data_IF_942753575717
#
_entry.id   IF_942753575717
#
_cell.length_a   1.000
_cell.length_b   1.000
_cell.length_c   1.000
_cell.angle_alpha   90.00
_cell.angle_beta   90.00
_cell.angle_gamma   90.00
#
_symmetry.space_group_name_H-M   'P 1'
#
loop_
_entity.id
_entity.type
_entity.pdbx_description
1 polymer ?
#
# COMPACT_ATOMS: atom_id res chain seq x y z
N UNK A 1 -5.71 -16.35 16.75
CA UNK A 1 -4.79 -17.01 16.02
C UNK A 1 -3.61 -17.55 16.96
N UNK A 2 -3.37 -18.81 16.91
CA UNK A 2 -2.42 -19.35 17.93
C UNK A 2 -1.34 -19.74 17.08
N UNK A 3 -1.57 -19.76 15.81
CA UNK A 3 0.01 -19.85 14.58
C UNK A 3 0.28 -18.84 14.04
N UNK A 4 1.40 -18.73 14.06
CA UNK A 4 2.70 -17.68 13.01
C UNK A 4 2.36 -17.45 12.01
N UNK A 5 0.72 -17.35 11.26
CA UNK A 5 0.64 -17.26 9.50
C UNK A 5 -0.55 -16.51 9.25
N UNK A 6 -0.41 -15.60 8.24
CA UNK A 6 -1.62 -14.42 7.88
C UNK A 6 -2.74 -15.16 6.65
N UNK A 7 -3.86 -14.89 7.44
CA UNK A 7 -5.01 -15.32 6.73
C UNK A 7 -5.77 -14.59 6.63
N UNK A 8 -6.26 -14.10 5.10
CA UNK A 8 -7.57 -13.42 4.57
C UNK A 8 -8.44 -14.18 3.86
N UNK A 9 -10.02 -14.12 4.59
CA UNK A 9 -10.86 -14.92 4.02
C UNK A 9 -11.83 -13.96 4.13
N UNK A 10 -13.05 -14.59 2.65
CA UNK A 10 -14.00 -13.53 2.71
C UNK A 10 -15.23 -13.57 4.14
N UNK A 11 -15.09 -14.98 4.95
CA UNK A 11 -15.99 -15.95 5.74
C UNK A 11 -15.36 -17.06 6.67
N UNK A 12 -15.66 -16.90 7.73
CA UNK A 12 -15.05 -18.38 8.52
C UNK A 12 -16.06 -19.17 8.54
N UNK A 13 -16.23 -20.46 8.06
CA UNK A 13 -17.21 -21.88 8.61
C UNK A 13 -16.73 -22.90 8.95
N UNK A 14 -17.31 -23.51 9.87
CA UNK A 14 -16.68 -24.46 10.67
C UNK A 14 -17.08 -25.79 9.80
N UNK A 15 -17.89 -25.77 8.71
CA UNK A 15 -17.67 -27.30 7.80
C UNK A 15 -16.52 -27.73 6.77
N UNK A 16 -16.09 -28.96 7.15
CA UNK A 16 -15.27 -28.94 6.03
C UNK A 16 -15.86 -29.22 4.69
N UNK A 17 -14.62 -28.43 3.49
CA UNK A 17 -15.09 -28.34 2.73
C UNK A 17 -15.11 -29.55 1.42
N UNK A 18 -16.60 -29.93 0.87
CA UNK A 18 -17.23 -30.89 0.62
C UNK A 18 -17.63 -30.60 -0.77
N UNK A 19 -17.59 -31.56 -1.83
CA UNK A 19 -18.76 -31.21 -3.32
C UNK A 19 -17.87 -30.01 -4.35
N UNK A 20 -16.48 -30.58 -4.01
CA UNK A 20 -16.23 -29.73 -4.70
C UNK A 20 -14.43 -29.89 -5.92
N UNK A 21 -13.83 -29.96 -6.89
CA UNK A 21 -12.95 -30.41 -7.42
C UNK A 21 -12.01 -29.55 -7.22
N UNK A 22 -10.66 -29.78 -7.37
CA UNK A 22 -8.94 -28.48 -7.67
C UNK A 22 -9.71 -28.65 -9.39
N UNK A 23 -9.93 -27.16 -9.80
CA UNK A 23 -10.06 -27.13 -11.42
C UNK A 23 -8.76 -26.50 -12.00
N UNK A 24 -7.63 -25.90 -11.36
CA UNK A 24 -6.28 -25.62 -11.66
C UNK A 24 -5.35 -25.66 -10.59
N UNK A 25 -3.96 -25.04 -11.47
CA UNK A 25 -2.99 -24.97 -10.37
C UNK A 25 -2.11 -24.02 -11.40
N UNK A 26 -1.60 -23.12 -10.59
CA UNK A 26 -0.95 -21.80 -11.23
C UNK A 26 -1.79 -21.54 -12.29
N UNK A 27 -3.01 -21.76 -12.60
CA UNK A 27 -4.32 -21.18 -13.71
C UNK A 27 -4.80 -19.66 -13.49
N UNK A 28 -4.97 -18.91 -14.14
CA UNK A 28 -5.75 -17.67 -14.11
C UNK A 28 -6.88 -17.61 -13.62
N UNK A 29 -6.63 -16.87 -12.10
CA UNK A 29 -8.22 -16.98 -11.38
C UNK A 29 -9.22 -15.38 -11.19
N UNK A 30 -10.08 -15.64 -11.43
CA UNK A 30 -11.00 -14.20 -10.80
C UNK A 30 -11.54 -14.33 -9.49
N UNK A 31 -11.03 -13.65 -8.74
CA UNK A 31 -11.21 -12.62 -7.54
C UNK A 31 -12.21 -11.53 -7.72
N UNK A 32 -13.58 -11.61 -7.25
CA UNK A 32 -14.20 -10.12 -7.34
C UNK A 32 -14.36 -9.98 -8.94
N UNK A 33 -13.91 -8.63 -8.51
CA UNK A 33 -13.44 -8.13 -10.55
C UNK A 33 -12.19 -8.24 -10.81
N UNK A 34 -11.06 -8.91 -10.28
CA UNK A 34 -9.90 -8.45 -10.26
C UNK A 34 -9.53 -9.73 -11.16
N UNK A 35 -8.74 -10.15 -12.39
CA UNK A 35 -7.62 -11.28 -12.77
C UNK A 35 -6.66 -11.12 -12.21
N UNK A 36 -6.03 -12.15 -11.26
CA UNK A 36 -5.07 -12.40 -11.06
C UNK A 36 -4.38 -13.17 -11.38
N UNK A 37 -3.40 -13.60 -12.15
CA UNK A 37 -2.15 -14.22 -12.89
C UNK A 37 -1.24 -14.84 -12.14
N UNK A 38 -0.71 -16.03 -12.22
CA UNK A 38 0.65 -16.22 -11.84
C UNK A 38 1.97 -15.85 -11.81
N UNK A 39 2.21 -15.09 -10.62
CA UNK A 39 3.31 -14.47 -10.60
C UNK A 39 3.34 -13.43 -10.50
N UNK A 40 1.67 -12.53 -9.86
CA UNK A 40 1.43 -11.64 -9.70
C UNK A 40 2.08 -11.14 -8.37
N UNK A 41 1.78 -9.91 -7.81
CA UNK A 41 2.56 -9.95 -6.14
C UNK A 41 1.68 -9.42 -5.90
N UNK A 42 0.90 -10.22 -4.37
CA UNK A 42 -0.25 -9.69 -3.95
C UNK A 42 0.22 -9.32 -2.22
N UNK A 43 -0.05 -7.44 -2.21
CA UNK A 43 0.17 -7.23 -0.99
C UNK A 43 -1.18 -7.35 0.36
N UNK A 44 -1.24 -7.41 0.98
CA UNK A 44 -2.36 -7.55 2.15
C UNK A 44 -1.88 -6.91 3.35
N UNK A 45 -3.01 -6.38 3.82
CA UNK A 45 -2.96 -5.73 4.72
C UNK A 45 -4.50 -5.46 5.60
N UNK A 46 -5.03 -5.15 6.70
CA UNK A 46 -5.80 -5.41 7.25
C UNK A 46 -7.09 -4.54 6.31
N UNK A 47 -6.94 -3.88 5.70
CA UNK A 47 -8.06 -2.94 5.29
C UNK A 47 -8.05 -3.43 4.09
N UNK A 48 -7.11 -4.24 3.40
CA UNK A 48 -7.87 -5.45 2.15
C UNK A 48 -6.60 -6.09 1.48
N UNK A 49 -6.67 -6.50 0.04
CA UNK A 49 -5.53 -6.76 -0.41
C UNK A 49 -5.96 -6.49 -2.09
N UNK A 50 -4.07 -6.00 -2.46
CA UNK A 50 -4.20 -5.34 -3.47
C UNK A 50 -3.45 -6.40 -4.57
N UNK A 51 -3.61 -6.61 -5.64
CA UNK A 51 -2.92 -7.43 -7.27
C UNK A 51 -2.38 -6.66 -7.80
N UNK A 52 -0.83 -6.66 -7.97
CA UNK A 52 -0.17 -6.30 -8.29
C UNK A 52 0.66 -6.75 -9.81
N UNK A 53 0.32 -6.49 -10.76
CA UNK A 53 1.26 -7.27 -11.66
C UNK A 53 2.58 -7.15 -11.62
N UNK A 54 3.25 -7.94 -12.57
CA UNK A 54 4.96 -7.73 -11.99
C UNK A 54 5.66 -6.83 -13.16
N UNK A 55 4.83 -6.22 -14.10
CA UNK A 55 5.37 -5.07 -15.10
C UNK A 55 5.04 -3.62 -14.40
N UNK A 56 4.46 -3.87 -13.95
CA UNK A 56 4.25 -2.91 -13.06
C UNK A 56 5.02 -2.44 -11.21
N UNK A 57 5.43 -3.22 -10.72
CA UNK A 57 5.71 -3.53 -9.71
C UNK A 57 6.59 -2.26 -9.21
N UNK A 58 7.85 -2.07 -9.78
CA UNK A 58 8.68 -0.92 -9.82
C UNK A 58 7.74 0.46 -9.72
N UNK A 59 6.90 0.34 -10.82
CA UNK A 59 6.33 1.99 -10.50
C UNK A 59 5.50 2.22 -9.06
N UNK A 60 4.68 0.95 -9.19
CA UNK A 60 3.97 1.37 -7.88
C UNK A 60 4.56 1.51 -6.60
N UNK A 61 6.03 0.82 -6.29
CA UNK A 61 6.40 1.20 -5.49
C UNK A 61 7.13 2.46 -5.53
N UNK A 62 7.77 3.28 -6.35
CA UNK A 62 8.24 4.33 -6.64
C UNK A 62 7.06 5.44 -6.33
N UNK A 63 6.18 5.19 -6.80
CA UNK A 63 4.97 6.26 -6.53
C UNK A 63 4.62 6.34 -5.46
N UNK A 64 4.30 4.88 -4.77
CA UNK A 64 4.10 4.52 -3.29
C UNK A 64 4.88 4.88 -2.55
N UNK A 65 6.33 4.63 -2.26
CA UNK A 65 7.21 5.40 -1.42
C UNK A 65 7.42 7.31 -1.20
N UNK A 66 6.83 7.79 -2.59
CA UNK A 66 6.48 9.28 -2.89
C UNK A 66 5.49 9.85 -2.26
N UNK A 67 4.55 9.01 -2.31
CA UNK A 67 2.77 9.52 -1.68
C UNK A 67 3.04 9.36 0.00
N UNK A 68 3.98 8.24 0.43
CA UNK A 68 4.13 8.04 1.83
C UNK A 68 4.76 9.09 1.80
N UNK A 69 5.94 9.03 1.97
CA UNK A 69 7.01 10.63 2.20
C UNK A 69 6.23 11.86 2.19
N UNK A 70 5.42 12.13 1.36
CA UNK A 70 4.51 13.40 0.70
C UNK A 70 3.55 13.48 2.19
N UNK A 71 2.92 12.61 2.53
CA UNK A 71 1.57 12.51 3.19
C UNK A 71 2.42 12.96 4.98
N UNK A 72 3.67 11.70 5.30
CA UNK A 72 5.01 12.03 6.33
C UNK A 72 4.85 13.68 6.97
N UNK A 73 5.43 14.38 5.39
CA UNK A 73 5.70 15.78 5.36
C UNK A 73 5.06 16.51 5.34
N UNK A 74 3.33 16.35 5.17
CA UNK A 74 2.54 16.87 4.84
C UNK A 74 2.30 16.94 6.63
N UNK A 75 2.00 15.89 7.66
CA UNK A 75 1.43 15.67 8.61
C UNK A 75 2.35 16.15 9.51
N UNK A 76 3.43 16.46 9.27
CA UNK A 76 4.51 16.85 10.04
C UNK A 76 4.71 18.47 9.82
N UNK A 77 4.42 18.99 8.63
CA UNK A 77 4.62 20.52 8.71
C UNK A 77 3.10 21.16 9.57
N UNK A 78 1.85 20.83 9.41
CA UNK A 78 0.68 20.56 9.81
C UNK A 78 1.21 20.81 11.90
N UNK A 79 1.67 19.53 12.24
CA UNK A 79 1.94 19.42 13.42
C UNK A 79 3.22 20.75 14.19
N UNK A 80 3.99 21.11 13.15
CA UNK A 80 4.82 21.94 12.87
C UNK A 80 4.24 23.52 13.23
N UNK A 81 3.10 23.82 12.76
CA UNK A 81 2.24 25.01 12.44
C UNK A 81 3.02 25.77 11.63
N UNK A 82 3.49 24.82 10.59
CA UNK A 82 4.02 25.93 9.53
C UNK A 82 3.04 26.04 8.00
N UNK A 83 2.62 25.09 7.75
CA UNK A 83 1.23 24.84 6.77
C UNK A 83 -0.22 24.44 7.51
N UNK A 84 -1.42 25.42 7.16
CA UNK A 84 -2.94 24.41 7.11
C UNK A 84 -2.56 23.15 6.58
N UNK A 85 -4.04 22.59 7.63
CA UNK A 85 -4.47 21.30 6.42
C UNK A 85 -5.03 21.62 5.67
N UNK A 86 -5.73 22.69 5.42
CA UNK A 86 -6.28 23.39 3.57
C UNK A 86 -5.45 23.50 2.76
N UNK A 87 -4.23 24.05 3.33
CA UNK A 87 -3.02 24.29 1.87
C UNK A 87 -2.42 23.12 1.98
N UNK A 88 -1.82 21.89 2.86
CA UNK A 88 -1.92 20.43 2.63
C UNK A 88 -2.55 19.57 1.52
N UNK A 89 -3.72 19.95 1.90
CA UNK A 89 -4.79 19.28 1.27
C UNK A 89 -4.86 19.29 -0.25
N UNK A 90 -4.54 20.81 -0.34
CA UNK A 90 -4.89 21.34 -2.19
C UNK A 90 -3.45 20.52 -2.73
N UNK A 91 -3.53 21.12 -4.21
CA UNK A 91 -2.62 21.09 -4.97
C UNK A 91 -1.36 21.98 -4.21
N UNK A 92 0.29 21.43 -4.04
CA UNK A 92 1.24 22.19 -3.17
C UNK A 92 1.55 23.52 -4.00
N UNK A 93 1.66 24.05 -3.41
CA UNK A 93 2.41 25.79 -4.02
C UNK A 93 4.01 25.36 -4.06
N UNK A 94 4.37 26.05 -5.31
CA UNK A 94 5.64 26.13 -5.52
C UNK A 94 6.76 26.44 -4.28
N UNK A 95 6.54 26.68 -3.24
CA UNK A 95 7.50 26.63 -2.39
C UNK A 95 7.49 25.70 -1.44
N UNK A 96 6.43 25.19 -1.61
CA UNK A 96 5.91 24.00 -0.75
C UNK A 96 6.68 22.62 -1.24
N UNK A 97 6.92 22.89 -2.32
CA UNK A 97 7.79 21.60 -3.30
C UNK A 97 8.84 21.58 -3.19
N UNK A 98 9.85 23.28 -3.43
CA UNK A 98 11.21 23.52 -2.86
C UNK A 98 11.20 22.76 -1.79
N UNK A 99 10.58 23.07 -0.44
CA UNK A 99 10.67 22.79 1.03
C UNK A 99 10.67 21.61 0.86
N UNK A 100 9.88 20.31 0.69
CA UNK A 100 9.53 19.30 0.53
C UNK A 100 11.04 18.27 -0.42
N UNK A 101 11.57 18.86 -1.30
CA UNK A 101 12.43 18.53 -2.44
C UNK A 101 13.95 19.21 -1.43
N UNK A 102 13.94 19.55 -0.37
CA UNK A 102 14.91 19.87 0.54
C UNK A 102 14.99 18.77 1.34
N UNK A 103 13.75 19.07 1.80
CA UNK A 103 13.73 17.66 3.01
C UNK A 103 14.17 16.05 3.11
N UNK A 104 13.41 15.94 1.69
CA UNK A 104 13.67 14.91 1.00
C UNK A 104 15.47 14.61 0.98
N UNK A 105 15.78 15.51 0.78
CA UNK A 105 17.27 15.12 0.62
C UNK A 105 18.33 15.17 1.99
N UNK A 106 17.40 15.90 3.13
CA UNK A 106 18.39 15.52 4.48
C UNK A 106 17.57 14.48 5.15
N UNK A 107 16.75 13.85 5.18
CA UNK A 107 16.53 12.62 5.77
C UNK A 107 17.20 11.17 5.82
N UNK A 108 16.90 9.99 6.96
CA UNK A 108 16.71 8.90 6.36
C UNK A 108 15.26 8.57 5.81
N UNK A 109 15.36 7.99 4.89
CA UNK A 109 13.99 7.22 4.54
C UNK A 109 13.75 5.83 5.34
N UNK A 110 14.84 5.20 5.55
CA UNK A 110 14.19 3.94 5.93
C UNK A 110 13.72 4.08 7.46
N UNK A 111 14.07 5.27 8.32
CA UNK A 111 13.86 5.73 9.86
C UNK A 111 12.19 6.33 9.51
N UNK A 112 12.12 7.11 8.45
CA UNK A 112 10.63 7.08 8.66
C UNK A 112 9.40 6.25 7.70
N UNK A 113 9.74 5.28 7.15
CA UNK A 113 9.20 4.23 6.99
C UNK A 113 8.87 3.32 8.20
N UNK A 114 10.24 2.99 9.11
CA UNK A 114 9.44 2.15 9.93
C UNK A 114 8.84 3.58 11.34
N UNK A 115 8.54 4.31 11.08
CA UNK A 115 7.19 4.92 11.78
C UNK A 115 6.36 5.12 11.34
N UNK A 116 5.81 4.81 10.13
CA UNK A 116 4.98 4.66 9.10
C UNK A 116 3.94 3.46 9.36
#
# INVERSE_FOLDING_TARGET
RQLPFNVLCRGTHPTAIGEVTMADMNGPIRIGNVTCMPGDIVLAKEAGVVIIPPQYAKEVVESSENVRLRDYWGKKTIADGKYTPGEVDRAWSAKMEKEFAKWKKEINTIEVFEQL
#
